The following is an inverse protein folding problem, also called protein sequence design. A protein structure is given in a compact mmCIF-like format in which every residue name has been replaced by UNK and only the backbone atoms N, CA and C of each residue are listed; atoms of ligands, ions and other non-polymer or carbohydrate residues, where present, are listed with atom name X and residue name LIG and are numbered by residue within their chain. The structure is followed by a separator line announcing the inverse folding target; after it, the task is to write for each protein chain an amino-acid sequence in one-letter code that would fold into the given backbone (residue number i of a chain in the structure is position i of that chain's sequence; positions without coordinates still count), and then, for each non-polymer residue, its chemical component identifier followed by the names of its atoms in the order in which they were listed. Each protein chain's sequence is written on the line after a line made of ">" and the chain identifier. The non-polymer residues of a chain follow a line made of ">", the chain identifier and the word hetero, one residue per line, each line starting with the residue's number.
data_IF_567245374944
#
_entry.id   IF_567245374944
#
_cell.length_a   1.000
_cell.length_b   1.000
_cell.length_c   1.000
_cell.angle_alpha   90.00
_cell.angle_beta   90.00
_cell.angle_gamma   90.00
#
_symmetry.space_group_name_H-M   'P 1'
#
loop_
_entity.id
_entity.type
_entity.pdbx_description
1 polymer ?
#
# COMPACT_ATOMS: atom_id res chain seq x y z
N UNK A 1 9.24 2.38 -8.49
CA UNK A 1 7.72 2.90 -8.73
C UNK A 1 6.75 2.54 -8.16
N UNK A 2 5.56 2.55 -7.04
CA UNK A 2 4.35 1.31 -6.54
C UNK A 2 3.68 1.97 -7.14
N UNK A 3 3.01 0.92 -7.72
CA UNK A 3 1.41 1.27 -8.91
C UNK A 3 0.19 1.02 -7.80
N UNK A 4 -0.58 1.95 -7.61
CA UNK A 4 -1.78 1.81 -6.66
C UNK A 4 -2.68 1.07 -7.27
N UNK A 5 -2.79 -0.09 -6.56
CA UNK A 5 -3.82 -1.10 -7.02
C UNK A 5 -4.90 -0.39 -7.09
N UNK A 6 -5.70 0.24 -6.58
CA UNK A 6 -7.28 0.94 -6.80
C UNK A 6 -7.28 1.76 -8.28
N UNK A 7 -6.62 2.69 -8.33
CA UNK A 7 -6.71 3.35 -9.38
C UNK A 7 -5.70 3.18 -11.01
N UNK A 8 -4.77 2.52 -10.62
CA UNK A 8 -3.51 1.84 -11.39
C UNK A 8 -2.50 3.00 -11.44
N UNK A 9 -2.72 3.84 -10.68
CA UNK A 9 -1.62 5.41 -10.68
C UNK A 9 -0.33 5.09 -9.99
N UNK A 10 0.63 4.71 -11.61
CA UNK A 10 2.16 5.08 -10.88
C UNK A 10 3.08 6.07 -11.13
N UNK A 11 2.67 6.71 -10.03
CA UNK A 11 3.07 7.87 -9.56
C UNK A 11 3.51 8.41 -8.05
N UNK A 12 4.23 9.42 -7.83
CA UNK A 12 3.93 9.94 -5.92
C UNK A 12 3.01 9.30 -5.18
N UNK A 13 3.22 8.16 -4.52
CA UNK A 13 2.59 7.67 -3.30
C UNK A 13 3.25 8.29 -2.38
N UNK A 14 2.27 9.05 -1.40
CA UNK A 14 2.94 9.13 -0.52
C UNK A 14 3.03 8.33 0.79
N UNK A 15 4.37 8.25 1.42
CA UNK A 15 4.56 6.93 2.26
C UNK A 15 4.00 7.71 3.85
N UNK A 16 3.24 6.94 4.49
CA UNK A 16 2.96 7.27 5.95
C UNK A 16 3.39 6.29 6.90
N UNK A 17 3.49 4.99 6.60
CA UNK A 17 4.32 4.26 7.49
C UNK A 17 5.16 3.36 6.97
N UNK A 18 6.30 2.77 7.29
CA UNK A 18 6.70 1.40 7.50
C UNK A 18 6.92 0.28 9.02
N UNK A 19 6.53 -0.68 8.66
CA UNK A 19 6.94 -1.20 9.99
C UNK A 19 7.75 -2.73 9.10
N UNK A 20 8.04 -3.63 10.31
CA UNK A 20 8.38 -5.43 9.87
C UNK A 20 7.13 -6.48 9.89
N UNK A 21 7.08 -6.88 9.20
CA UNK A 21 5.69 -7.99 9.88
C UNK A 21 6.27 -9.43 9.46
N UNK A 22 6.32 -10.30 10.19
CA UNK A 22 6.96 -11.97 9.80
C UNK A 22 7.69 -11.90 8.75
N UNK A 23 8.75 -11.04 9.12
CA UNK A 23 9.91 -11.48 8.09
C UNK A 23 10.12 -10.63 7.06
N UNK A 24 8.51 -9.68 6.73
CA UNK A 24 8.56 -8.91 5.25
C UNK A 24 8.72 -7.42 6.00
N UNK A 25 9.36 -6.56 5.08
CA UNK A 25 9.50 -5.20 5.41
C UNK A 25 8.21 -4.50 4.39
N UNK A 26 7.17 -3.76 5.18
CA UNK A 26 5.94 -3.63 4.89
C UNK A 26 5.49 -1.91 5.14
N UNK A 27 5.72 -1.23 3.70
CA UNK A 27 5.19 -0.31 3.31
C UNK A 27 3.98 0.43 2.61
N UNK A 28 3.38 1.29 4.00
CA UNK A 28 2.13 1.82 3.46
C UNK A 28 2.01 3.31 2.89
N UNK A 29 1.20 2.99 2.26
CA UNK A 29 1.32 4.45 1.56
C UNK A 29 -0.16 4.74 0.85
N UNK A 30 -0.27 6.09 0.43
CA UNK A 30 -1.45 6.55 0.62
C UNK A 30 -1.06 6.97 -1.55
N UNK A 31 -2.58 6.72 -2.11
CA UNK A 31 -2.32 6.87 -3.21
C UNK A 31 -2.51 8.85 -3.64
N UNK A 32 -1.75 9.61 -4.10
CA UNK A 32 -2.26 11.32 -3.89
C UNK A 32 -3.39 11.19 -4.88
N UNK A 33 -3.47 10.66 -5.91
CA UNK A 33 -4.37 10.47 -7.18
C UNK A 33 -5.76 10.54 -6.91
N UNK A 34 -6.06 9.45 -5.60
CA UNK A 34 -7.47 8.72 -5.32
C UNK A 34 -7.61 8.85 -3.85
N UNK A 35 -6.56 9.24 -3.16
CA UNK A 35 -6.65 9.20 -1.55
C UNK A 35 -6.83 7.89 -0.90
N UNK A 36 -6.49 6.29 -1.46
CA UNK A 36 -6.61 4.89 -1.08
C UNK A 36 -5.58 4.49 -0.43
N UNK A 37 -5.64 4.19 0.78
CA UNK A 37 -4.21 3.61 0.81
C UNK A 37 -4.07 1.98 1.11
N UNK A 38 -2.84 1.54 0.60
CA UNK A 38 -2.22 0.05 0.25
C UNK A 38 -1.25 -0.38 1.08
N UNK A 39 -0.98 -1.47 1.18
CA UNK A 39 0.40 -1.82 1.73
C UNK A 39 1.58 -2.41 0.48
N UNK A 40 2.76 -2.59 0.60
CA UNK A 40 3.77 -2.70 -0.07
C UNK A 40 4.70 -3.41 0.85
N UNK A 41 4.57 -5.21 0.29
CA UNK A 41 5.32 -5.96 1.16
C UNK A 41 6.20 -6.20 0.38
N UNK A 42 7.75 -5.94 0.62
CA UNK A 42 9.03 -6.17 0.21
C UNK A 42 9.43 -7.21 1.41
N UNK A 43 10.45 -8.67 0.31
CA UNK A 43 10.92 -9.47 0.99
C UNK A 43 12.51 -8.76 1.44
N UNK A 44 12.90 -8.83 2.58
CA UNK A 44 13.92 -7.87 2.37
C UNK A 44 15.31 -9.00 1.98
N UNK A 45 14.88 -10.37 2.05
CA UNK A 45 16.02 -11.66 1.66
C UNK A 45 15.59 -11.54 -0.43
N UNK A 46 15.14 -10.87 -0.50
CA UNK A 46 14.77 -10.82 -2.26
C UNK A 46 14.72 -12.29 -2.94
N UNK A 47 14.13 -13.07 -1.82
CA UNK A 47 13.76 -14.58 -2.08
C UNK A 47 12.12 -14.09 -3.14
N UNK A 48 11.32 -13.30 -2.54
CA UNK A 48 9.95 -13.65 -3.16
C UNK A 48 9.76 -12.15 -3.62
N UNK A 49 9.07 -12.35 -4.44
CA UNK A 49 8.10 -11.12 -5.36
C UNK A 49 7.42 -9.84 -4.32
N UNK A 50 8.11 -8.71 -4.51
CA UNK A 50 7.69 -7.55 -3.69
C UNK A 50 6.54 -7.35 -4.28
N UNK A 51 5.10 -7.17 -3.08
CA UNK A 51 4.24 -7.16 -4.07
C UNK A 51 3.00 -5.97 -3.08
N UNK A 52 1.59 -5.59 -3.81
CA UNK A 52 0.87 -4.57 -3.34
C UNK A 52 -0.27 -5.17 -3.05
N UNK A 53 -0.73 -4.86 -1.94
CA UNK A 53 -2.04 -5.26 -1.11
C UNK A 53 -3.20 -4.54 -1.12
N UNK A 54 -4.03 -4.32 -1.61
CA UNK A 54 -5.43 -3.56 -1.43
C UNK A 54 -5.68 -3.56 0.18
N UNK A 55 -5.20 -2.12 0.77
CA UNK A 55 -6.06 -2.17 2.24
C UNK A 55 -7.33 -1.99 2.36
N UNK A 56 -7.92 -2.37 2.14
CA UNK A 56 -9.79 -2.58 2.43
C UNK A 56 -9.97 -1.93 3.75
N UNK A 57 -10.78 -0.48 3.32
CA UNK A 57 -11.39 0.14 4.01
C UNK A 57 -12.94 -1.12 5.17
N UNK A 58 -12.23 -1.49 6.36
CA UNK A 58 -13.29 -1.76 7.09
C UNK A 58 -14.36 -0.50 7.52
N UNK A 59 -15.61 -0.90 6.16
CA UNK A 59 -17.11 0.44 6.50
C UNK A 59 -16.82 1.56 7.04
N UNK A 60 -16.81 2.66 7.13
CA UNK A 60 -17.96 3.27 7.51
C UNK A 60 -18.64 4.10 6.37
N UNK A 61 -19.76 4.32 5.43
CA UNK A 61 -20.42 4.92 4.80
C UNK A 61 -20.80 5.97 6.12
N UNK A 62 -20.79 6.97 5.75
CA UNK A 62 -21.75 8.41 7.02
C UNK A 62 -22.02 9.30 5.91
N UNK A 63 -23.10 8.56 5.39
CA UNK A 63 -23.74 9.32 4.45
C UNK A 63 -24.49 10.75 5.59
N UNK A 64 -24.76 11.70 4.57
CA UNK A 64 -25.51 12.81 4.97
C UNK A 64 -26.72 12.66 6.02
#
# INVERSE_FOLDING_TARGET
>A
MVRCPHCGFEGESKLLKTWKYAGWDVYFYECSKCGKRFRWQVDPSGVKKSYAMRVGVGARKKGE
#
